data_IF_626026953042
#
_entry.id   IF_626026953042
#
_cell.length_a   1.000
_cell.length_b   1.000
_cell.length_c   1.000
_cell.angle_alpha   90.00
_cell.angle_beta   90.00
_cell.angle_gamma   90.00
#
_symmetry.space_group_name_H-M   'P 1'
#
loop_
_entity.id
_entity.type
_entity.pdbx_description
1 polymer ?
#
# COMPACT_ATOMS: atom_id res chain seq x y z
N UNK A 1 7.39 -15.34 -3.03
CA UNK A 1 7.00 -14.28 -2.17
C UNK A 1 7.59 -13.01 -3.31
N UNK A 2 6.78 -12.12 -3.58
CA UNK A 2 8.20 -10.68 -3.83
C UNK A 2 8.99 -9.94 -2.73
N UNK A 3 9.91 -9.84 -3.14
CA UNK A 3 10.81 -9.22 -2.45
C UNK A 3 11.20 -8.01 -3.56
N UNK A 4 11.14 -7.11 -2.72
CA UNK A 4 11.73 -5.45 -3.00
C UNK A 4 12.89 -4.82 -2.93
N UNK A 5 13.44 -5.06 -4.13
CA UNK A 5 14.76 -4.68 -4.02
C UNK A 5 15.53 -2.77 -3.88
N UNK A 6 14.79 -2.50 -4.85
CA UNK A 6 15.47 -0.63 -4.81
C UNK A 6 13.98 -0.37 -5.23
N UNK A 7 14.11 1.05 -4.64
CA UNK A 7 12.91 1.83 -4.67
C UNK A 7 13.69 3.60 -4.75
N UNK A 8 13.25 4.00 -5.86
CA UNK A 8 13.42 5.46 -6.08
C UNK A 8 12.29 6.54 -6.43
N UNK A 9 12.53 7.69 -5.97
CA UNK A 9 11.73 8.60 -6.09
C UNK A 9 12.17 9.87 -5.98
N UNK A 10 12.50 10.72 -7.11
CA UNK A 10 12.73 12.32 -7.09
C UNK A 10 12.26 13.09 -7.65
N UNK A 11 11.85 14.26 -7.20
CA UNK A 11 10.44 15.59 -7.11
C UNK A 11 9.56 15.24 -6.73
N UNK A 12 9.43 14.29 -5.65
CA UNK A 12 8.07 14.38 -5.14
C UNK A 12 7.76 15.45 -4.33
N UNK A 13 5.95 16.26 -5.26
CA UNK A 13 5.88 17.09 -4.57
C UNK A 13 6.81 18.25 -4.81
N UNK A 14 7.71 18.73 -5.79
CA UNK A 14 9.09 19.76 -6.40
C UNK A 14 9.73 19.32 -4.41
N UNK A 15 9.82 18.57 -3.67
CA UNK A 15 10.76 19.26 -2.50
C UNK A 15 11.23 17.90 -1.88
N UNK A 16 10.97 16.55 -1.62
CA UNK A 16 11.45 15.37 -1.76
C UNK A 16 11.94 14.28 -2.53
N UNK A 17 13.41 14.15 -2.12
CA UNK A 17 13.80 12.75 -2.95
C UNK A 17 14.24 11.66 -2.09
N UNK A 18 13.79 10.22 -2.72
CA UNK A 18 14.25 9.27 -1.60
C UNK A 18 14.80 7.86 -2.52
N UNK A 19 15.61 7.41 -1.96
CA UNK A 19 16.41 6.45 -2.38
C UNK A 19 16.40 5.32 -1.07
N UNK A 20 16.36 3.62 -1.51
CA UNK A 20 15.90 2.50 -0.99
C UNK A 20 16.55 1.37 -1.46
N UNK A 21 17.22 0.86 -0.81
CA UNK A 21 17.80 -0.28 -0.95
C UNK A 21 17.35 -0.92 -0.12
N UNK A 22 16.63 -2.22 -0.63
CA UNK A 22 16.09 -3.12 0.76
C UNK A 22 16.91 -4.11 1.27
N UNK A 23 16.76 -4.62 1.96
CA UNK A 23 17.13 -5.93 2.70
C UNK A 23 15.98 -6.74 2.73
N UNK A 24 16.70 -8.39 2.33
CA UNK A 24 15.75 -9.26 2.17
C UNK A 24 14.97 -9.76 3.18
N UNK A 25 15.32 -9.19 4.51
CA UNK A 25 14.36 -9.20 5.60
C UNK A 25 13.68 -8.39 6.17
N UNK A 26 14.29 -7.15 7.05
CA UNK A 26 13.72 -6.04 8.46
C UNK A 26 14.18 -5.17 7.39
N UNK A 27 13.07 -4.27 6.95
CA UNK A 27 13.53 -2.85 6.85
C UNK A 27 13.20 -2.20 7.61
N UNK A 28 13.38 -0.73 8.36
CA UNK A 28 13.22 -0.06 9.14
C UNK A 28 13.18 1.82 8.40
N UNK A 29 12.51 2.27 8.36
CA UNK A 29 11.99 3.63 7.88
C UNK A 29 11.82 4.60 9.07
N UNK A 30 12.90 5.14 8.89
CA UNK A 30 12.62 6.20 10.07
C UNK A 30 12.39 7.52 9.92
N UNK A 31 12.28 8.74 10.30
CA UNK A 31 12.12 10.18 10.37
C UNK A 31 11.20 11.17 10.51
N UNK A 32 11.71 12.38 10.83
CA UNK A 32 10.67 13.15 11.03
C UNK A 32 9.42 13.32 10.93
N UNK A 33 8.03 13.70 11.84
CA UNK A 33 6.75 13.88 10.98
C UNK A 33 6.89 14.84 10.19
N UNK A 34 5.70 14.46 9.07
CA UNK A 34 5.69 15.06 8.33
C UNK A 34 6.66 14.91 6.75
N UNK A 35 8.46 14.06 7.13
CA UNK A 35 9.29 13.54 6.10
C UNK A 35 8.79 12.81 5.42
N UNK A 36 7.79 12.44 5.02
CA UNK A 36 7.01 11.36 3.79
C UNK A 36 7.02 9.93 3.63
N UNK A 37 7.39 9.42 5.27
CA UNK A 37 7.33 7.96 5.23
C UNK A 37 6.34 7.42 5.22
N UNK A 38 4.93 8.16 5.22
CA UNK A 38 3.62 7.17 4.83
C UNK A 38 3.46 7.58 3.08
N UNK A 39 3.98 8.35 2.68
CA UNK A 39 3.63 8.93 1.24
C UNK A 39 4.55 7.70 0.30
N UNK A 40 6.23 7.71 0.68
CA UNK A 40 7.02 6.82 0.16
C UNK A 40 5.97 5.25 0.82
N UNK A 41 5.93 4.90 1.48
CA UNK A 41 5.23 3.29 1.79
C UNK A 41 3.92 2.87 0.78
N UNK A 42 2.92 3.98 0.86
CA UNK A 42 1.93 4.48 -0.12
C UNK A 42 2.41 4.31 -1.80
N UNK A 43 3.60 4.75 -2.03
CA UNK A 43 3.80 4.58 -3.40
C UNK A 43 4.28 3.45 -3.76
N UNK A 44 5.15 2.71 -2.87
CA UNK A 44 5.67 1.30 -3.18
C UNK A 44 4.52 0.63 -3.37
N UNK A 45 3.51 0.51 -2.20
CA UNK A 45 2.77 -0.22 -2.41
C UNK A 45 1.73 -0.27 -3.48
N UNK A 46 1.43 0.90 -4.06
CA UNK A 46 0.53 1.15 -5.25
C UNK A 46 1.49 0.35 -6.61
N UNK A 47 2.60 0.90 -6.56
CA UNK A 47 3.34 0.05 -7.50
C UNK A 47 3.38 -1.43 -7.55
N UNK A 48 3.67 -1.97 -6.31
CA UNK A 48 3.07 -3.46 -6.75
C UNK A 48 2.21 -4.12 -6.59
N UNK A 49 1.19 -3.29 -6.54
CA UNK A 49 0.10 -3.63 -6.35
C UNK A 49 -0.95 -3.41 -7.41
N UNK A 50 -0.52 -3.00 -8.44
CA UNK A 50 -0.76 -2.53 -10.05
C UNK A 50 -1.89 -1.90 -9.61
N UNK A 51 -1.51 -0.15 -8.98
CA UNK A 51 -2.83 0.56 -9.07
C UNK A 51 -1.89 2.34 -9.35
N UNK A 52 -1.53 1.60 -10.78
CA UNK A 52 -0.59 2.95 -11.72
C UNK A 52 -1.26 4.22 -11.86
N UNK A 53 -3.00 4.01 -12.22
CA UNK A 53 -3.94 5.15 -12.53
C UNK A 53 -3.77 6.16 -11.54
N UNK A 54 -3.71 5.40 -9.70
CA UNK A 54 -3.60 6.33 -9.08
C UNK A 54 -2.59 7.11 -8.33
N UNK A 55 -0.78 6.84 -9.49
CA UNK A 55 -0.06 7.67 -8.99
C UNK A 55 0.32 8.42 -10.28
N UNK A 56 -0.22 8.06 -11.69
CA UNK A 56 0.20 8.87 -12.65
C UNK A 56 -0.15 10.22 -12.84
N UNK A 57 -1.79 10.21 -12.39
CA UNK A 57 -2.29 11.19 -13.01
C UNK A 57 -2.62 12.25 -11.25
N UNK A 58 -2.57 11.63 -10.08
CA UNK A 58 -2.78 12.65 -9.10
C UNK A 58 -1.49 12.78 -8.09
N UNK A 59 0.06 11.99 -8.40
CA UNK A 59 1.18 12.27 -7.53
C UNK A 59 1.85 13.07 -8.70
N UNK A 60 2.52 14.45 -8.15
CA UNK A 60 3.92 15.17 -8.90
C UNK A 60 5.17 14.36 -8.52
N UNK A 61 5.91 14.33 -9.18
CA UNK A 61 7.24 13.75 -9.09
C UNK A 61 7.83 13.58 -10.44
N UNK A 62 9.01 13.51 -10.56
CA UNK A 62 10.05 13.66 -11.78
C UNK A 62 10.41 12.49 -12.08
N UNK A 63 10.87 11.34 -11.45
CA UNK A 63 10.92 10.02 -11.49
C UNK A 63 10.97 9.02 -10.22
N UNK A 64 10.19 8.03 -10.98
CA UNK A 64 9.54 6.94 -10.02
C UNK A 64 10.26 5.51 -10.53
N UNK A 65 10.62 5.03 -9.64
CA UNK A 65 11.55 3.45 -10.26
C UNK A 65 11.47 2.33 -8.85
N UNK A 66 11.07 1.19 -9.01
CA UNK A 66 10.46 0.09 -8.32
C UNK A 66 11.38 -0.94 -8.86
N UNK A 67 12.12 -1.84 -8.13
CA UNK A 67 13.10 -3.04 -8.77
C UNK A 67 12.61 -4.21 -7.90
N UNK A 68 12.00 -4.92 -8.08
CA UNK A 68 11.91 -6.09 -7.28
C UNK A 68 12.39 -8.12 -7.84
N UNK A 69 11.92 -8.85 -7.36
CA UNK A 69 13.38 -9.93 -7.50
C UNK A 69 12.10 -10.26 -8.85
N UNK A 70 10.49 -9.70 -9.27
CA UNK A 70 9.30 -10.23 -10.55
C UNK A 70 9.61 -9.43 -11.89
N UNK A 71 10.01 -7.82 -11.15
CA UNK A 71 10.15 -6.84 -12.03
C UNK A 71 10.79 -5.48 -11.56
N UNK A 72 10.43 -5.10 -12.83
CA UNK A 72 11.05 -3.37 -12.60
C UNK A 72 10.36 -2.84 -13.25
N UNK A 73 10.21 -1.43 -12.30
CA UNK A 73 9.28 -0.34 -13.58
C UNK A 73 9.78 0.95 -12.99
N UNK A 74 10.18 1.72 -14.05
CA UNK A 74 10.84 2.97 -13.88
C UNK A 74 9.77 4.23 -14.86
N UNK A 75 9.39 4.93 -14.18
CA UNK A 75 8.62 6.03 -14.97
C UNK A 75 8.81 7.31 -14.41
N UNK A 76 9.13 7.97 -15.65
CA UNK A 76 9.92 9.52 -15.52
C UNK A 76 9.25 10.13 -16.69
N UNK A 77 8.89 11.56 -15.92
CA UNK A 77 8.03 13.17 -16.49
C UNK A 77 9.39 13.41 -17.13
N UNK A 78 8.89 14.08 -18.53
CA UNK A 78 9.73 14.50 -19.77
C UNK A 78 9.68 15.46 -19.47
N UNK A 79 9.96 16.72 -19.66
CA UNK A 79 9.75 18.03 -20.40
C UNK A 79 8.84 18.18 -21.54
N UNK A 80 7.81 19.17 -21.65
CA UNK A 80 6.54 18.90 -22.29
C UNK A 80 5.39 17.39 -22.48
N UNK A 81 5.62 17.58 -21.18
CA UNK A 81 3.71 16.72 -21.21
C UNK A 81 3.96 15.49 -21.43
N UNK A 82 5.61 14.40 -21.44
CA UNK A 82 5.70 13.20 -21.41
C UNK A 82 6.08 11.96 -21.16
N UNK A 83 5.86 10.99 -20.58
CA UNK A 83 5.94 10.15 -20.32
C UNK A 83 6.95 9.19 -20.58
N UNK A 84 8.10 8.63 -19.89
CA UNK A 84 8.84 7.57 -20.20
C UNK A 84 8.27 6.53 -19.80
N UNK A 85 8.40 5.58 -19.78
CA UNK A 85 7.38 4.05 -19.18
C UNK A 85 9.20 3.12 -19.44
N UNK A 86 9.69 2.44 -18.72
CA UNK A 86 10.48 1.17 -18.87
C UNK A 86 10.28 0.02 -17.79
N UNK A 87 9.70 -1.00 -18.24
CA UNK A 87 9.79 -1.97 -17.85
C UNK A 87 10.33 -3.43 -18.06
N UNK A 88 10.57 -4.32 -17.09
CA UNK A 88 10.49 -5.56 -16.98
C UNK A 88 9.39 -6.74 -16.41
N UNK A 89 8.84 -7.30 -16.96
CA UNK A 89 7.90 -8.52 -15.90
C UNK A 89 8.52 -9.98 -16.24
N UNK A 90 9.31 -10.20 -16.80
CA UNK A 90 10.28 -11.10 -17.23
C UNK A 90 10.27 -11.65 -18.90
N UNK A 91 9.80 -10.43 -19.43
CA UNK A 91 9.73 -10.38 -20.82
C UNK A 91 10.92 -9.91 -21.97
N UNK A 92 11.92 -9.36 -20.62
CA UNK A 92 13.11 -8.70 -21.18
C UNK A 92 12.45 -7.02 -21.14
N UNK A 93 13.31 -6.28 -21.39
CA UNK A 93 13.27 -4.86 -20.80
C UNK A 93 12.25 -4.30 -22.31
N UNK A 94 10.87 -3.53 -21.82
CA UNK A 94 10.83 -2.69 -22.11
C UNK A 94 10.43 -1.46 -22.40
N UNK A 95 10.59 -0.67 -23.37
CA UNK A 95 10.51 0.51 -23.43
C UNK A 95 9.32 1.78 -24.08
N UNK A 96 8.66 2.33 -23.44
CA UNK A 96 7.09 3.22 -24.15
C UNK A 96 7.37 4.15 -23.92
N UNK A 97 7.47 5.92 -24.70
CA UNK A 97 6.95 7.61 -24.40
C UNK A 97 5.86 7.52 -25.07
N UNK A 98 5.04 8.10 -24.13
CA UNK A 98 3.59 8.84 -24.01
C UNK A 98 3.42 10.15 -24.43
N UNK A 99 2.72 10.47 -25.16
CA UNK A 99 2.59 11.70 -24.89
C UNK A 99 1.48 12.18 -23.85
N UNK A 100 1.09 13.07 -22.78
CA UNK A 100 -0.35 12.94 -21.85
C UNK A 100 -1.74 13.29 -22.34
N UNK A 101 -1.98 12.87 -23.37
CA UNK A 101 -2.97 12.53 -24.17
C UNK A 101 -4.17 11.53 -23.14
N UNK A 102 -4.97 11.80 -22.14
CA UNK A 102 -5.85 11.90 -21.10
C UNK A 102 -6.07 10.16 -21.39
N UNK A 103 -5.97 9.55 -22.97
CA UNK A 103 -7.04 8.47 -23.52
C UNK A 103 -5.55 7.79 -23.00
N UNK A 104 -4.21 7.81 -23.71
CA UNK A 104 -3.41 6.45 -24.05
C UNK A 104 -2.67 6.61 -22.54
N UNK A 105 -2.52 7.08 -21.09
CA UNK A 105 -2.01 6.70 -20.45
C UNK A 105 -2.91 5.79 -19.36
N UNK A 106 -4.20 5.74 -19.59
CA UNK A 106 -5.11 4.66 -18.82
C UNK A 106 -4.90 3.35 -19.07
N UNK A 107 -5.06 2.84 -20.65
CA UNK A 107 -4.98 1.91 -21.30
C UNK A 107 -3.79 1.55 -20.95
N UNK A 108 -2.40 2.09 -20.83
CA UNK A 108 -1.03 1.28 -20.86
C UNK A 108 -1.42 0.93 -18.86
N UNK A 109 -1.64 2.31 -18.00
CA UNK A 109 -1.82 1.69 -16.35
C UNK A 109 -2.53 0.25 -16.52
N UNK A 110 -3.51 0.38 -16.90
CA UNK A 110 -4.33 -0.70 -16.90
C UNK A 110 -3.80 -2.07 -17.56
N UNK A 111 -3.03 -1.84 -18.58
CA UNK A 111 -2.14 -3.37 -19.39
C UNK A 111 -0.87 -3.50 -18.12
N UNK A 112 0.07 -2.51 -17.77
CA UNK A 112 1.19 -2.44 -16.91
C UNK A 112 0.18 -2.98 -15.67
N UNK A 113 -0.82 -2.77 -14.44
CA UNK A 113 -1.03 -3.71 -13.61
C UNK A 113 -1.59 -5.12 -14.17
N UNK A 114 -1.99 -4.91 -15.10
CA UNK A 114 -2.27 -6.68 -15.59
C UNK A 114 -1.41 -7.60 -15.45
N UNK A 115 0.21 -7.03 -15.69
CA UNK A 115 1.36 -7.99 -15.85
C UNK A 115 1.47 -7.72 -14.63
N UNK A 116 2.23 -6.17 -13.67
CA UNK A 116 2.51 -6.62 -12.15
C UNK A 116 1.54 -7.41 -11.55
N UNK A 117 0.14 -7.53 -11.13
CA UNK A 117 -0.19 -8.34 -10.69
C UNK A 117 -0.28 -10.01 -11.14
N UNK A 118 -0.11 -10.07 -11.87
CA UNK A 118 0.10 -11.58 -12.37
C UNK A 118 1.46 -11.94 -12.07
N UNK A 119 2.67 -11.45 -11.73
CA UNK A 119 3.84 -11.26 -10.89
C UNK A 119 3.97 -11.18 -9.29
N UNK A 120 2.98 -10.35 -9.21
CA UNK A 120 3.06 -9.75 -7.74
C UNK A 120 2.32 -10.44 -6.91
N UNK A 121 2.62 -11.54 -6.34
CA UNK A 121 2.17 -12.76 -5.71
C UNK A 121 0.71 -12.01 -4.95
N UNK A 122 1.12 -11.53 -3.41
CA UNK A 122 -0.05 -11.06 -2.44
C UNK A 122 0.76 -9.71 -1.04
N UNK A 123 0.16 -8.85 -1.13
CA UNK A 123 0.63 -8.05 -0.17
C UNK A 123 -0.72 -7.39 0.90
N UNK A 124 0.24 -7.04 1.93
CA UNK A 124 -0.85 -6.13 3.34
C UNK A 124 -0.36 -4.85 2.85
N UNK A 125 -1.38 -3.95 2.88
CA UNK A 125 -1.25 -2.67 3.51
C UNK A 125 -1.69 -2.08 4.50
N UNK A 126 -1.18 -1.87 5.76
CA UNK A 126 -1.57 -1.47 6.63
C UNK A 126 -1.50 0.62 6.34
N UNK A 127 -2.33 1.10 6.35
CA UNK A 127 -1.93 2.78 6.24
C UNK A 127 -1.88 2.98 7.70
N UNK A 128 -1.31 4.12 7.87
CA UNK A 128 -0.94 4.85 9.38
C UNK A 128 -2.32 5.55 9.80
N UNK A 129 -3.36 5.26 9.38
CA UNK A 129 -4.68 5.86 10.12
C UNK A 129 -4.35 6.04 11.15
N UNK A 130 -4.67 6.46 12.35
CA UNK A 130 -4.98 7.17 13.49
C UNK A 130 -6.00 6.60 14.10
N UNK A 131 -5.87 5.27 14.72
CA UNK A 131 -7.49 4.43 15.47
C UNK A 131 -8.30 5.77 15.87
N UNK A 132 -9.45 5.57 15.57
CA UNK A 132 -10.27 5.93 16.30
C UNK A 132 -11.09 6.13 17.45
N UNK A 133 -11.31 4.64 17.33
CA UNK A 133 -11.29 3.65 18.40
C UNK A 133 -10.63 3.88 19.79
N UNK A 134 -9.30 4.10 19.45
CA UNK A 134 -8.29 4.57 20.77
C UNK A 134 -8.66 5.59 21.73
N UNK A 135 -9.62 6.97 21.56
CA UNK A 135 -9.89 7.79 21.82
C UNK A 135 -11.20 8.05 22.70
N UNK A 136 -11.36 6.41 23.30
CA UNK A 136 -12.92 6.26 23.71
C UNK A 136 -12.79 6.88 25.18
N UNK A 137 -11.68 6.86 25.87
CA UNK A 137 -11.00 7.27 27.45
C UNK A 137 -11.59 8.73 27.80
N UNK A 138 -10.71 9.36 27.16
CA UNK A 138 -11.20 11.20 27.34
C UNK A 138 -12.35 11.79 26.89
N UNK A 139 -12.77 11.07 25.77
CA UNK A 139 -13.89 11.80 25.45
C UNK A 139 -15.13 11.11 25.98
N UNK A 140 -15.34 9.89 26.18
CA UNK A 140 -16.60 9.79 27.01
C UNK A 140 -16.80 10.19 28.44
N UNK A 141 -15.35 11.17 29.09
CA UNK A 141 -15.40 11.95 30.19
C UNK A 141 -15.68 13.20 29.93
N UNK A 142 -15.33 13.97 29.19
CA UNK A 142 -15.62 15.23 28.52
C UNK A 142 -17.26 15.22 27.99
N UNK A 143 -17.75 14.30 27.02
CA UNK A 143 -19.07 14.58 26.40
C UNK A 143 -20.43 13.56 27.21
N UNK A 144 -20.17 13.03 28.46
CA UNK A 144 -21.54 12.57 29.15
C UNK A 144 -22.27 11.87 28.22
N UNK A 145 -23.45 12.09 28.39
CA UNK A 145 -24.95 11.78 27.23
C UNK A 145 -24.69 11.61 25.73
N UNK A 146 -23.76 13.25 25.51
CA UNK A 146 -23.27 13.23 24.16
C UNK A 146 -22.35 12.62 23.77
N UNK A 147 -21.88 11.72 24.07
CA UNK A 147 -20.94 10.18 24.10
C UNK A 147 -21.80 9.36 23.43
N UNK A 148 -23.01 9.06 24.43
CA UNK A 148 -24.20 8.15 23.59
C UNK A 148 -24.51 8.18 22.60
N UNK A 149 -25.18 9.79 22.39
CA UNK A 149 -25.66 10.14 20.82
C UNK A 149 -24.52 9.92 19.72
N UNK A 150 -22.63 10.57 20.18
CA UNK A 150 -22.14 10.07 19.27
C UNK A 150 -22.13 8.48 18.75
N UNK A 151 -21.85 8.17 19.71
CA UNK A 151 -21.81 6.54 19.37
C UNK A 151 -22.96 5.81 18.59
N UNK A 152 -24.54 6.46 18.53
CA UNK A 152 -25.39 6.20 17.80
C UNK A 152 -25.43 5.41 17.11
N UNK A 153 -25.09 4.06 16.49
CA UNK A 153 -24.68 2.82 16.19
C UNK A 153 -24.82 3.11 14.42
N UNK A 154 -25.65 4.64 13.88
CA UNK A 154 -25.22 5.17 12.34
C UNK A 154 -24.51 5.71 12.43
N UNK A 155 -23.36 6.29 12.92
CA UNK A 155 -22.13 7.08 12.73
C UNK A 155 -21.28 6.06 12.65
N UNK A 156 -20.76 5.22 13.83
CA UNK A 156 -19.87 4.45 13.82
C UNK A 156 -20.56 3.28 12.56
N UNK A 157 -21.42 2.34 12.51
CA UNK A 157 -21.69 1.95 11.19
C UNK A 157 -21.34 2.88 9.92
N UNK A 158 -21.53 3.95 10.00
CA UNK A 158 -21.31 4.60 8.63
C UNK A 158 -19.93 5.23 8.74
N UNK A 159 -18.97 5.02 9.58
CA UNK A 159 -17.16 5.55 9.31
C UNK A 159 -17.19 3.80 9.14
N UNK A 160 -17.22 2.92 9.96
CA UNK A 160 -16.56 1.24 9.23
C UNK A 160 -17.49 1.21 8.03
N UNK A 161 -18.60 0.85 7.43
CA UNK A 161 -18.85 1.45 5.92
C UNK A 161 -17.72 2.05 4.94
N UNK A 162 -17.43 2.98 5.23
CA UNK A 162 -16.65 4.02 4.63
C UNK A 162 -15.43 3.72 4.57
N UNK A 163 -14.83 3.10 5.95
CA UNK A 163 -13.88 2.22 5.73
C UNK A 163 -13.45 0.97 5.20
N UNK A 164 -15.02 0.35 5.24
CA UNK A 164 -14.90 -1.12 4.50
C UNK A 164 -14.86 -0.86 2.62
N UNK A 165 -15.55 0.24 2.36
CA UNK A 165 -15.75 0.80 1.03
C UNK A 165 -14.22 1.23 0.54
N UNK A 166 -13.85 2.01 1.37
CA UNK A 166 -12.14 2.23 0.89
C UNK A 166 -11.02 1.07 0.87
N UNK A 167 -11.44 -0.23 1.58
CA UNK A 167 -10.53 -1.13 1.66
C UNK A 167 -10.75 -1.99 0.60
N UNK A 168 -12.16 -2.27 0.10
CA UNK A 168 -12.28 -2.68 -1.17
C UNK A 168 -11.86 -2.22 -2.47
N UNK A 169 -11.74 -0.94 -2.37
CA UNK A 169 -11.61 0.24 -3.76
C UNK A 169 -10.26 0.29 -3.66
N UNK A 170 -9.49 0.38 -2.74
CA UNK A 170 -8.01 0.46 -3.02
C UNK A 170 -7.29 -1.28 -3.12
N UNK A 171 -7.98 -2.37 -2.75
CA UNK A 171 -7.77 -3.60 -2.65
C UNK A 171 -7.43 -3.97 -3.79
N UNK A 172 -6.45 -4.88 -4.70
CA UNK A 172 -6.48 -5.07 -6.00
C UNK A 172 -6.16 -6.79 -6.20
N UNK A 173 -6.94 -7.71 -6.25
CA UNK A 173 -7.05 -8.96 -6.39
C UNK A 173 -6.22 -9.75 -4.98
N UNK A 174 -5.53 -10.14 -5.02
CA UNK A 174 -4.62 -10.33 -3.57
C UNK A 174 -3.92 -9.82 -2.55
N UNK A 175 -3.85 -8.32 -3.51
CA UNK A 175 -3.04 -7.33 -2.78
C UNK A 175 -4.47 -6.43 -2.03
N UNK A 176 -4.05 -6.69 -0.56
CA UNK A 176 -5.19 -5.96 0.40
C UNK A 176 -5.06 -4.78 0.81
N UNK A 177 -5.46 -3.71 0.90
CA UNK A 177 -5.66 -2.84 1.50
C UNK A 177 -6.02 -2.77 2.67
N UNK A 178 -5.52 -2.89 4.00
CA UNK A 178 -6.36 -2.77 5.27
C UNK A 178 -6.50 -1.24 5.97
N UNK A 179 -7.96 -0.66 5.66
CA UNK A 179 -7.95 0.60 6.32
C UNK A 179 -8.37 0.54 7.66
N UNK A 180 -9.11 -0.43 8.39
CA UNK A 180 -9.48 -0.71 9.49
C UNK A 180 -9.08 -2.34 10.10
N UNK A 181 -8.23 -2.64 10.86
CA UNK A 181 -8.26 -3.54 11.87
C UNK A 181 -9.34 -3.13 13.12
N UNK A 182 -9.86 -3.70 13.21
CA UNK A 182 -10.85 -3.91 14.89
C UNK A 182 -9.55 -4.31 15.66
N UNK A 183 -9.74 -3.99 17.31
CA UNK A 183 -8.85 -4.86 18.18
C UNK A 183 -9.25 -6.06 18.27
N UNK A 184 -10.43 -6.13 18.03
CA UNK A 184 -10.83 -7.38 17.68
C UNK A 184 -10.54 -8.37 16.79
N UNK A 185 -10.30 -8.09 15.38
CA UNK A 185 -9.59 -8.86 13.98
C UNK A 185 -8.37 -9.22 14.36
N UNK A 186 -7.71 -7.75 15.00
CA UNK A 186 -6.23 -8.63 15.45
C UNK A 186 -6.27 -9.57 16.28
N UNK A 187 -6.85 -9.67 17.19
CA UNK A 187 -6.87 -10.93 18.45
C UNK A 187 -6.78 -11.85 18.12
N UNK A 188 -8.13 -11.93 17.00
CA UNK A 188 -8.46 -12.92 16.43
C UNK A 188 -7.33 -13.55 15.80
N UNK A 189 -6.95 -12.60 14.86
CA UNK A 189 -5.56 -13.20 13.91
C UNK A 189 -4.41 -13.75 14.41
N UNK A 190 -4.15 -13.40 15.34
CA UNK A 190 -2.67 -13.48 16.27
C UNK A 190 -3.50 -14.84 17.20
N UNK A 191 -4.41 -14.46 17.58
CA UNK A 191 -5.33 -16.26 17.79
C UNK A 191 -5.00 -17.24 17.35
N UNK A 192 -5.55 -16.95 15.85
CA UNK A 192 -5.01 -18.10 14.96
C UNK A 192 -4.21 -18.52 14.39
N UNK A 193 -2.82 -17.50 14.39
CA UNK A 193 -1.51 -17.83 13.72
C UNK A 193 -1.12 -18.28 15.05
N UNK A 194 -1.52 -18.21 16.62
CA UNK A 194 -0.83 -18.68 17.95
C UNK A 194 -1.47 -20.30 17.67
N UNK A 195 -3.00 -20.61 17.21
CA UNK A 195 -3.11 -21.74 17.37
C UNK A 195 -2.21 -22.71 15.67
N UNK A 196 -2.11 -22.28 14.80
CA UNK A 196 -1.52 -23.15 13.50
C UNK A 196 -0.43 -23.24 14.41
N UNK A 197 0.32 -22.37 14.71
CA UNK A 197 1.76 -22.76 15.28
C UNK A 197 1.78 -23.52 16.14
N UNK A 198 1.04 -23.71 17.45
CA UNK A 198 1.10 -24.71 18.20
C UNK A 198 0.64 -26.20 18.11
N UNK A 199 -0.31 -26.56 16.74
CA UNK A 199 -1.17 -27.52 16.62
C UNK A 199 0.64 -27.91 15.71
N UNK A 200 1.30 -27.58 14.79
CA UNK A 200 2.13 -27.73 14.05
C UNK A 200 3.04 -28.12 15.06
N UNK A 201 3.74 -27.34 16.43
CA UNK A 201 4.62 -27.83 16.88
C UNK A 201 4.33 -29.01 17.68
N UNK A 202 2.91 -29.28 18.15
CA UNK A 202 2.49 -30.78 18.47
C UNK A 202 2.51 -32.07 18.02
N UNK A 203 2.47 -31.47 15.89
CA UNK A 203 2.82 -33.05 15.19
C UNK A 203 4.11 -32.97 15.23
N UNK A 204 5.00 -32.29 15.32
CA UNK A 204 6.47 -32.06 14.89
C UNK A 204 6.81 -32.79 16.57
N UNK A 205 6.04 -32.56 17.54
CA UNK A 205 6.27 -33.43 19.15
C UNK A 205 6.09 -35.15 18.61
N UNK A 206 5.21 -35.16 18.27
CA UNK A 206 4.47 -36.57 18.17
C UNK A 206 5.39 -37.52 17.09
N UNK A 207 5.74 -36.55 16.46
CA UNK A 207 6.92 -37.65 15.22
C UNK A 207 8.39 -37.98 15.98
N UNK A 208 8.47 -37.49 16.86
CA UNK A 208 9.90 -37.34 17.77
C UNK A 208 9.74 -38.86 18.79
#
# INVERSE_FOLDING_TARGET
>A
MIKLKYFKVVGLYHKMNFEFKFNDDLNILTGKNGAGKTTVLRLIWYLISGNLEKIIPAIDFEELEIETNRFMLKVSRQPKTRLNLIWNVGNGKQTKTLSMAQYEDEKISQMLNQEIIKVSQSSLFFPTFRRIEGTDKPLKKEMGELYEAFLQEKIYHGLENAFSDLSNYLSMGTHQFVTSISTDDITRLLTKQYADISERINQLQNEL
#
